data_IF_851883927559
#
_entry.id   IF_851883927559
#
_cell.length_a   1.000
_cell.length_b   1.000
_cell.length_c   1.000
_cell.angle_alpha   90.00
_cell.angle_beta   90.00
_cell.angle_gamma   90.00
#
_symmetry.space_group_name_H-M   'P 1'
#
loop_
_entity.id
_entity.type
_entity.pdbx_description
1 polymer ?
#
# COMPACT_ATOMS: atom_id res chain seq x y z
N UNK A 1 25.75 56.44 -10.65
CA UNK A 1 25.20 56.11 -10.04
C UNK A 1 23.88 55.03 -10.48
N UNK A 2 24.21 53.77 -9.84
CA UNK A 2 23.65 52.63 -10.08
C UNK A 2 22.56 52.22 -9.75
N UNK A 3 21.43 51.91 -10.39
CA UNK A 3 19.99 51.83 -9.54
C UNK A 3 19.52 50.49 -9.31
N UNK A 4 20.23 50.33 -7.63
CA UNK A 4 19.73 49.00 -7.24
C UNK A 4 18.06 49.22 -6.85
N UNK A 5 16.94 48.96 -7.48
CA UNK A 5 15.60 48.79 -7.37
C UNK A 5 14.97 47.52 -8.04
N UNK A 6 15.28 46.20 -7.52
CA UNK A 6 14.90 45.10 -8.08
C UNK A 6 14.43 44.03 -7.63
N UNK A 7 15.22 43.75 -6.25
CA UNK A 7 15.60 42.38 -5.54
C UNK A 7 14.33 42.32 -4.37
N UNK A 8 13.51 43.04 -4.21
CA UNK A 8 12.52 43.03 -3.02
C UNK A 8 10.83 42.21 -3.54
N UNK A 9 10.77 42.59 -4.09
CA UNK A 9 9.19 41.35 -5.33
C UNK A 9 9.86 40.15 -5.75
N UNK A 10 11.05 40.15 -6.31
CA UNK A 10 11.41 38.62 -6.32
C UNK A 10 11.51 37.57 -5.58
N UNK A 11 12.02 38.36 -4.06
CA UNK A 11 12.02 37.22 -2.82
C UNK A 11 10.88 37.10 -2.15
N UNK A 12 9.83 37.93 -2.52
CA UNK A 12 8.57 37.59 -2.05
C UNK A 12 7.85 36.49 -2.61
N UNK A 13 7.92 36.62 -3.69
CA UNK A 13 7.19 35.61 -5.62
C UNK A 13 7.69 34.56 -5.04
N UNK A 14 9.27 33.84 -4.40
CA UNK A 14 9.90 32.81 -4.32
C UNK A 14 9.26 32.52 -3.14
N UNK A 15 9.23 33.58 -1.78
CA UNK A 15 8.66 32.64 -1.09
C UNK A 15 6.66 32.08 -0.99
N UNK A 16 6.02 33.05 -1.46
CA UNK A 16 5.07 32.38 -2.20
C UNK A 16 4.77 31.15 -2.86
N UNK A 17 5.67 30.94 -3.31
CA UNK A 17 6.08 29.84 -4.62
C UNK A 17 6.19 28.50 -3.18
N UNK A 18 7.19 28.67 -2.45
CA UNK A 18 7.45 27.70 -1.34
C UNK A 18 6.54 27.50 -0.57
N UNK A 19 5.73 28.24 -0.15
CA UNK A 19 4.74 28.12 0.90
C UNK A 19 3.02 27.66 0.18
N UNK A 20 3.00 28.07 -1.19
CA UNK A 20 1.95 27.12 -1.75
C UNK A 20 2.49 25.54 -2.47
N UNK A 21 3.83 25.15 -2.38
CA UNK A 21 4.62 24.02 -2.58
C UNK A 21 4.25 23.31 -1.64
N UNK A 22 4.58 23.32 -0.34
CA UNK A 22 4.66 23.22 0.83
C UNK A 22 3.83 22.59 1.62
N UNK A 23 2.44 23.86 1.17
CA UNK A 23 0.91 23.41 1.73
C UNK A 23 0.09 22.20 1.08
N UNK A 24 0.10 22.21 -0.41
CA UNK A 24 -0.22 21.60 -1.10
C UNK A 24 0.27 20.03 -1.34
N UNK A 25 1.65 19.87 -0.92
CA UNK A 25 2.38 18.66 -0.34
C UNK A 25 2.16 17.68 1.27
N UNK A 26 1.86 18.84 1.69
CA UNK A 26 1.41 18.40 3.10
C UNK A 26 -0.36 17.95 3.20
N UNK A 27 -1.49 18.37 1.74
CA UNK A 27 -2.40 17.49 1.93
C UNK A 27 -2.28 16.66 1.40
N UNK A 28 -1.49 16.20 0.22
CA UNK A 28 -1.49 15.18 -0.22
C UNK A 28 -1.12 14.02 0.52
N UNK A 29 -0.15 13.76 1.40
CA UNK A 29 0.53 12.91 1.98
C UNK A 29 -0.70 12.96 3.57
N UNK A 30 -1.10 13.77 4.02
CA UNK A 30 -2.48 13.45 4.54
C UNK A 30 -3.54 12.74 4.22
N UNK A 31 -3.71 12.84 2.62
CA UNK A 31 -4.89 11.97 2.05
C UNK A 31 -4.59 10.56 2.06
N UNK A 32 -3.17 10.60 1.54
CA UNK A 32 -2.68 9.18 1.05
C UNK A 32 -2.90 8.53 2.66
N UNK A 33 -2.29 8.94 3.73
CA UNK A 33 -2.21 8.89 5.36
C UNK A 33 -3.79 7.76 5.52
N UNK A 34 -4.57 8.91 4.88
CA UNK A 34 -6.03 8.36 5.39
C UNK A 34 -6.83 7.30 4.41
N UNK A 35 -5.88 7.42 3.45
CA UNK A 35 -6.12 6.36 2.10
C UNK A 35 -6.21 4.96 2.91
N UNK A 36 -4.93 5.00 2.78
CA UNK A 36 -3.80 3.72 3.59
C UNK A 36 -4.85 2.92 4.48
N UNK A 37 -5.34 4.00 5.70
CA UNK A 37 -5.92 4.16 7.13
C UNK A 37 -7.22 3.21 6.24
N UNK A 38 -8.16 3.49 5.87
CA UNK A 38 -9.00 3.01 5.00
C UNK A 38 -9.08 1.92 4.64
N UNK A 39 -7.89 1.23 3.19
CA UNK A 39 -7.54 -0.15 2.90
C UNK A 39 -7.14 -0.73 3.87
N UNK A 40 -6.35 -0.27 4.84
CA UNK A 40 -6.05 -1.57 5.53
C UNK A 40 -6.85 -1.90 6.90
N UNK A 41 -8.22 -1.28 6.99
CA UNK A 41 -9.84 -1.24 7.72
C UNK A 41 -10.69 -2.31 7.24
N UNK A 42 -10.26 -2.04 5.57
CA UNK A 42 -11.50 -3.08 5.15
C UNK A 42 -10.07 -4.53 4.74
N UNK A 43 -9.07 -4.51 4.62
CA UNK A 43 -8.76 -5.88 4.81
C UNK A 43 -9.38 -6.59 6.17
N UNK A 44 -8.75 -5.84 7.26
CA UNK A 44 -8.91 -6.25 8.90
C UNK A 44 -10.78 -6.61 8.93
N UNK A 45 -11.31 -5.58 8.27
CA UNK A 45 -13.03 -6.03 8.62
C UNK A 45 -13.12 -7.31 7.77
N UNK A 46 -12.74 -7.29 6.41
CA UNK A 46 -13.02 -8.78 5.98
C UNK A 46 -12.03 -10.05 6.31
N UNK A 47 -10.92 -10.09 7.39
CA UNK A 47 -10.95 -11.17 7.99
C UNK A 47 -11.94 -11.02 9.55
N UNK A 48 -11.94 -10.24 9.99
CA UNK A 48 -13.12 -10.04 10.77
C UNK A 48 -14.16 -10.79 10.73
N UNK A 49 -15.00 -10.63 9.37
CA UNK A 49 -15.89 -10.94 8.87
C UNK A 49 -15.71 -12.90 8.54
N UNK A 50 -14.75 -13.15 8.21
CA UNK A 50 -14.97 -14.44 8.14
C UNK A 50 -14.10 -15.59 9.17
N UNK A 51 -13.60 -15.05 10.05
CA UNK A 51 -12.89 -15.80 10.88
C UNK A 51 -14.19 -15.93 12.05
N UNK A 52 -14.29 -17.25 12.63
CA UNK A 52 -15.37 -17.42 13.92
C UNK A 52 -14.74 -17.04 15.46
N UNK A 53 -13.89 -16.28 15.38
CA UNK A 53 -13.57 -15.48 16.42
C UNK A 53 -13.35 -13.90 15.83
N UNK A 54 -14.18 -13.18 16.32
CA UNK A 54 -13.96 -11.95 16.15
C UNK A 54 -13.12 -11.65 17.12
N UNK A 55 -12.10 -11.06 16.73
CA UNK A 55 -11.14 -10.33 17.18
C UNK A 55 -11.34 -8.94 17.77
N UNK A 56 -11.57 -8.56 18.50
CA UNK A 56 -11.53 -6.90 18.74
C UNK A 56 -10.53 -5.93 18.66
N UNK A 57 -9.47 -6.53 18.87
CA UNK A 57 -8.71 -5.75 18.46
C UNK A 57 -7.22 -6.37 17.54
N UNK A 58 -6.85 -5.83 16.66
CA UNK A 58 -5.55 -6.09 15.79
C UNK A 58 -3.84 -5.56 16.05
N UNK A 59 -3.48 -6.72 16.68
CA UNK A 59 -1.87 -5.80 16.75
C UNK A 59 -1.09 -5.89 15.25
N UNK A 60 -1.04 -4.47 14.81
CA UNK A 60 -0.59 -4.40 13.82
C UNK A 60 1.10 -4.18 13.98
N UNK A 61 2.05 -4.58 12.83
CA UNK A 61 3.36 -4.11 12.61
C UNK A 61 3.39 -2.59 12.13
N UNK A 62 3.80 -1.49 12.91
CA UNK A 62 3.80 0.05 12.47
C UNK A 62 4.53 -0.24 11.12
N UNK A 63 5.75 -1.24 10.49
CA UNK A 63 6.56 -1.22 9.53
C UNK A 63 5.82 -1.49 8.11
N UNK A 64 5.44 -0.77 7.29
CA UNK A 64 5.27 -1.39 6.29
C UNK A 64 6.54 -1.89 5.01
N UNK A 65 5.90 -2.50 4.52
CA UNK A 65 6.38 -3.80 3.36
C UNK A 65 6.53 -3.26 1.94
N UNK A 66 7.16 -3.33 1.18
CA UNK A 66 7.31 -2.61 -0.08
C UNK A 66 7.07 -3.54 -1.27
N UNK A 67 5.70 -3.44 -1.76
CA UNK A 67 5.46 -4.49 -2.57
C UNK A 67 6.54 -3.87 -3.84
N UNK A 68 7.10 -4.53 -4.45
CA UNK A 68 7.73 -4.66 -5.67
C UNK A 68 7.38 -5.04 -6.98
N UNK A 69 7.01 -4.17 -7.91
CA UNK A 69 6.11 -4.70 -8.85
C UNK A 69 7.12 -4.65 -9.89
N UNK A 70 7.18 -5.91 -10.64
CA UNK A 70 8.18 -5.80 -11.66
C UNK A 70 7.47 -6.27 -13.02
N UNK A 71 8.65 -6.33 -13.95
CA UNK A 71 7.95 -6.86 -15.11
C UNK A 71 8.66 -8.70 -15.67
N UNK A 72 8.00 -9.53 -15.53
CA UNK A 72 8.74 -11.10 -15.56
C UNK A 72 9.46 -10.89 -17.01
N UNK A 73 10.63 -11.60 -17.25
CA UNK A 73 11.38 -11.96 -18.30
C UNK A 73 11.05 -13.03 -18.90
N UNK A 74 11.23 -13.07 -20.19
CA UNK A 74 10.60 -13.95 -21.39
C UNK A 74 10.79 -15.35 -20.95
N UNK A 75 12.43 -15.57 -20.15
CA UNK A 75 12.35 -17.06 -19.67
C UNK A 75 11.68 -17.48 -18.23
N UNK A 76 11.16 -16.43 -17.52
CA UNK A 76 10.61 -16.84 -16.23
C UNK A 76 8.73 -16.94 -16.70
N UNK A 77 8.30 -16.44 -17.81
CA UNK A 77 7.21 -16.69 -18.44
C UNK A 77 7.43 -18.23 -18.95
N UNK A 78 8.41 -18.63 -19.69
CA UNK A 78 8.74 -19.92 -20.30
C UNK A 78 9.04 -20.96 -19.20
N UNK A 79 8.94 -20.56 -17.66
CA UNK A 79 9.71 -21.30 -16.68
C UNK A 79 11.05 -22.01 -16.50
N UNK A 80 12.05 -21.20 -17.44
CA UNK A 80 13.15 -21.51 -17.44
C UNK A 80 14.18 -21.38 -16.87
N UNK A 81 13.71 -19.76 -16.04
CA UNK A 81 14.46 -19.23 -14.50
C UNK A 81 12.88 -19.40 -13.54
N UNK A 82 13.40 -19.23 -12.60
CA UNK A 82 12.17 -19.00 -11.44
C UNK A 82 12.59 -17.43 -11.57
N UNK A 83 10.78 -17.02 -11.09
CA UNK A 83 10.91 -15.71 -10.54
C UNK A 83 11.87 -15.40 -9.24
N UNK A 84 11.92 -13.59 -9.28
CA UNK A 84 12.57 -13.40 -7.84
C UNK A 84 11.76 -14.16 -6.54
N UNK A 85 12.04 -13.94 -5.27
CA UNK A 85 11.33 -14.80 -4.22
C UNK A 85 10.11 -13.74 -3.94
N UNK A 86 9.45 -15.22 -3.58
CA UNK A 86 7.65 -14.17 -4.20
C UNK A 86 7.61 -13.27 -2.35
N UNK A 87 8.19 -12.90 -1.83
CA UNK A 87 8.25 -12.13 -0.78
C UNK A 87 7.74 -10.78 -1.30
N UNK A 88 6.86 -10.29 -1.40
CA UNK A 88 6.64 -9.06 -2.01
C UNK A 88 7.29 -8.41 -3.10
N UNK A 89 7.57 -9.56 -4.12
CA UNK A 89 7.80 -9.64 -5.65
C UNK A 89 6.53 -9.80 -6.50
N UNK A 90 6.18 -9.25 -6.85
CA UNK A 90 5.02 -9.55 -8.08
C UNK A 90 5.19 -8.69 -9.01
N UNK A 91 5.10 -10.32 -10.07
CA UNK A 91 5.03 -9.83 -11.35
C UNK A 91 3.59 -8.98 -12.02
N UNK A 92 3.93 -7.92 -12.63
CA UNK A 92 2.57 -6.96 -13.41
C UNK A 92 2.11 -8.09 -14.12
N UNK A 93 2.07 -8.95 -14.29
CA UNK A 93 1.58 -9.91 -15.53
C UNK A 93 0.40 -10.53 -14.46
N UNK A 94 0.83 -11.14 -13.45
CA UNK A 94 0.18 -11.73 -11.95
C UNK A 94 -0.71 -10.93 -11.12
N UNK A 95 -0.57 -9.59 -11.28
CA UNK A 95 -1.27 -8.87 -10.85
C UNK A 95 -2.88 -8.04 -11.67
N UNK A 96 -2.67 -8.52 -13.09
CA UNK A 96 -3.39 -8.12 -14.29
C UNK A 96 -3.82 -9.03 -14.15
N UNK A 97 -3.71 -10.37 -14.31
CA UNK A 97 -4.17 -11.73 -14.21
C UNK A 97 -5.44 -11.57 -12.98
N UNK A 98 -5.25 -11.37 -12.06
CA UNK A 98 -5.70 -11.45 -10.73
C UNK A 98 -7.14 -10.58 -10.87
N UNK A 99 -6.58 -9.11 -11.55
CA UNK A 99 -7.81 -8.13 -11.53
C UNK A 99 -8.55 -8.77 -13.35
N UNK A 100 -8.53 -9.90 -14.22
CA UNK A 100 -8.65 -10.41 -15.04
C UNK A 100 -9.11 -9.26 -16.11
N UNK A 101 -8.17 -8.21 -16.35
CA UNK A 101 -8.53 -7.19 -17.19
C UNK A 101 -8.46 -7.29 -18.47
N UNK A 102 -9.07 -6.49 -19.01
CA UNK A 102 -9.46 -6.44 -20.93
C UNK A 102 -8.17 -6.24 -21.68
N UNK A 103 -7.97 -6.26 -22.74
CA UNK A 103 -6.32 -6.17 -23.35
C UNK A 103 -6.12 -4.57 -23.34
N UNK A 104 -6.84 -3.99 -23.26
CA UNK A 104 -6.64 -2.33 -23.68
C UNK A 104 -6.34 -2.09 -22.21
N UNK A 105 -7.10 -2.11 -21.45
CA UNK A 105 -7.07 -1.98 -20.40
C UNK A 105 -5.67 -2.18 -19.61
N UNK A 106 -5.38 -3.51 -19.66
CA UNK A 106 -3.97 -4.33 -19.09
C UNK A 106 -2.90 -3.15 -19.92
N UNK A 107 -2.74 -3.02 -21.00
CA UNK A 107 -1.67 -1.91 -21.15
C UNK A 107 -1.28 -0.85 -20.22
N UNK A 108 -2.34 -0.14 -19.94
CA UNK A 108 -2.20 1.41 -19.12
C UNK A 108 -1.87 0.69 -17.73
N UNK A 109 -3.07 -0.33 -17.04
CA UNK A 109 -2.65 -0.97 -15.91
C UNK A 109 -0.87 -1.41 -15.49
N UNK A 110 -0.27 -1.78 -16.64
CA UNK A 110 1.06 -2.18 -16.76
C UNK A 110 2.52 -1.46 -16.34
N UNK A 111 1.58 -0.47 -17.30
CA UNK A 111 2.58 1.03 -17.35
C UNK A 111 2.38 1.46 -15.40
N UNK A 112 1.32 1.96 -15.09
CA UNK A 112 0.93 2.41 -14.02
C UNK A 112 1.13 1.63 -12.81
N UNK A 113 1.52 0.47 -12.77
CA UNK A 113 1.79 -0.64 -12.00
C UNK A 113 3.54 -0.51 -11.70
N UNK A 114 4.43 -0.49 -12.86
CA UNK A 114 5.57 -0.38 -13.17
C UNK A 114 5.92 1.15 -12.39
N UNK A 115 5.31 2.11 -12.74
CA UNK A 115 5.84 3.20 -12.11
C UNK A 115 5.44 3.55 -10.64
N UNK A 116 4.79 3.21 -9.74
CA UNK A 116 4.71 2.97 -8.83
C UNK A 116 5.90 2.37 -7.09
N UNK A 117 6.94 1.87 -8.15
CA UNK A 117 7.57 1.57 -7.57
C UNK A 117 8.70 2.18 -6.37
N UNK A 118 8.53 3.44 -6.66
CA UNK A 118 9.05 4.71 -5.85
C UNK A 118 7.98 5.14 -4.93
N UNK A 119 6.78 4.90 -4.76
CA UNK A 119 5.72 5.05 -3.91
C UNK A 119 5.46 4.10 -2.65
N UNK A 120 6.34 4.83 -1.77
CA UNK A 120 6.56 3.79 -0.31
C UNK A 120 5.87 5.11 0.52
N UNK A 121 5.61 4.54 1.85
CA UNK A 121 5.39 4.71 3.41
C UNK A 121 5.90 3.82 4.06
N UNK A 122 6.89 4.10 4.69
CA UNK A 122 7.95 3.53 5.97
C UNK A 122 7.07 2.76 6.99
N UNK A 123 6.14 3.90 7.32
CA UNK A 123 5.63 3.02 8.16
C UNK A 123 3.35 3.66 8.18
N UNK A 124 2.86 2.44 8.82
CA UNK A 124 1.68 2.76 9.09
C UNK A 124 1.31 3.76 10.47
N UNK A 125 0.98 5.27 10.08
CA UNK A 125 0.23 6.07 11.35
C UNK A 125 -1.32 5.48 11.58
N UNK A 126 -1.39 5.03 12.29
CA UNK A 126 -2.84 4.92 12.84
C UNK A 126 -3.96 6.35 12.97
N UNK A 127 -4.97 6.43 12.42
CA UNK A 127 -5.92 6.79 12.17
C UNK A 127 -6.97 6.41 13.11
N UNK A 128 -7.22 6.72 14.54
CA UNK A 128 -7.88 6.01 15.47
C UNK A 128 -9.22 6.27 15.03
N UNK A 129 -9.96 7.08 14.45
CA UNK A 129 -10.88 7.61 14.13
C UNK A 129 -11.52 6.46 12.67
N UNK A 130 -10.55 5.98 11.91
CA UNK A 130 -10.97 4.63 11.28
C UNK A 130 -10.62 3.58 11.75
N UNK A 131 -10.02 3.74 12.90
CA UNK A 131 -9.36 2.26 12.78
C UNK A 131 -9.22 2.18 14.41
N UNK A 132 -10.14 1.99 14.90
CA UNK A 132 -10.38 2.54 16.23
C UNK A 132 -9.58 0.94 17.30
N UNK A 133 -10.06 0.08 17.04
CA UNK A 133 -9.11 -1.67 16.89
C UNK A 133 -7.93 -1.96 16.48
N UNK A 134 -6.92 -1.10 16.10
CA UNK A 134 -5.64 -1.44 15.73
C UNK A 134 -4.58 -0.95 16.56
N UNK A 135 -3.82 -1.94 17.35
CA UNK A 135 -2.65 -1.55 18.58
C UNK A 135 -2.25 -1.98 17.48
N UNK A 136 -0.46 -0.59 17.54
CA UNK A 136 0.61 -0.88 17.15
C UNK A 136 1.69 -1.80 18.20
N UNK A 137 2.08 -2.78 17.31
CA UNK A 137 3.35 -3.78 17.68
C UNK A 137 4.45 -3.43 18.06
N UNK A 138 4.76 -3.71 19.56
CA UNK A 138 6.33 -2.71 20.16
C UNK A 138 7.01 -3.53 19.37
N UNK A 139 8.80 -3.43 19.77
CA UNK A 139 9.63 -4.40 19.37
C UNK A 139 9.21 -5.36 20.63
N UNK A 140 9.18 -5.31 21.22
CA UNK A 140 9.17 -6.67 22.69
C UNK A 140 7.94 -7.81 21.97
N UNK A 141 6.91 -6.77 21.91
CA UNK A 141 5.77 -7.59 21.22
C UNK A 141 5.91 -8.59 20.00
N UNK A 142 6.47 -8.23 19.14
CA UNK A 142 7.33 -9.20 18.26
C UNK A 142 8.17 -10.29 18.36
N UNK A 143 9.14 -9.72 19.03
CA UNK A 143 10.08 -10.59 19.84
C UNK A 143 9.49 -11.94 20.39
N UNK A 144 8.66 -11.49 21.43
CA UNK A 144 7.60 -12.03 21.89
C UNK A 144 6.80 -13.17 21.43
N UNK A 145 6.59 -13.03 19.82
CA UNK A 145 6.28 -13.53 19.23
C UNK A 145 5.02 -13.83 19.13
N UNK A 146 4.10 -12.66 19.81
CA UNK A 146 2.47 -12.60 19.90
C UNK A 146 2.09 -12.33 18.96
N UNK A 147 0.90 -12.76 18.57
CA UNK A 147 0.29 -12.88 17.72
C UNK A 147 -0.55 -10.97 16.47
N UNK A 148 0.63 -10.98 15.69
CA UNK A 148 0.73 -9.54 14.72
C UNK A 148 0.01 -9.83 13.18
N UNK A 149 -0.16 -8.46 13.19
CA UNK A 149 -0.13 -8.86 11.47
C UNK A 149 0.81 -7.59 10.41
N UNK A 150 1.17 -7.94 9.21
CA UNK A 150 2.09 -6.73 8.79
C UNK A 150 1.38 -6.83 7.33
N UNK A 151 1.16 -5.00 6.83
CA UNK A 151 1.11 -5.04 5.87
C UNK A 151 2.39 -4.51 4.70
N UNK A 152 1.77 -4.89 3.68
CA UNK A 152 2.49 -3.94 2.12
C UNK A 152 1.84 -2.48 1.94
N UNK A 153 2.63 -1.94 1.22
CA UNK A 153 2.25 -0.89 0.70
C UNK A 153 1.57 -1.31 -0.73
N UNK A 154 0.25 -0.19 -0.59
CA UNK A 154 -0.60 -0.47 -1.60
C UNK A 154 0.03 -0.41 -2.74
N UNK A 155 -0.71 -0.76 -3.86
CA UNK A 155 -0.47 -0.56 -5.41
C UNK A 155 -1.79 -0.46 -5.80
N UNK A 156 -1.86 0.94 -7.00
CA UNK A 156 -3.01 1.19 -7.23
C UNK A 156 -3.20 0.46 -8.90
N UNK A 157 -4.23 0.47 -9.22
CA UNK A 157 -4.34 0.07 -10.80
C UNK A 157 -5.01 1.67 -11.11
N UNK A 158 -5.40 1.80 -12.47
CA UNK A 158 -5.59 3.26 -13.16
C UNK A 158 -7.20 3.18 -13.12
N UNK A 159 -7.83 2.74 -12.68
CA UNK A 159 -9.52 2.20 -12.90
C UNK A 159 -9.61 2.72 -10.81
N UNK A 160 -8.41 2.95 -10.10
CA UNK A 160 -8.85 3.11 -8.50
C UNK A 160 -8.84 2.36 -7.78
N UNK A 161 -8.86 0.81 -8.18
CA UNK A 161 -8.73 -0.07 -7.73
C UNK A 161 -7.36 -0.24 -7.00
N UNK A 162 -7.25 -1.30 -5.88
CA UNK A 162 -5.78 -1.16 -5.56
C UNK A 162 -5.47 -2.91 -5.16
N UNK A 163 -4.56 -2.94 -4.82
CA UNK A 163 -3.81 -4.59 -4.35
C UNK A 163 -3.00 -4.46 -3.20
N UNK A 164 -2.91 -4.86 -2.35
CA UNK A 164 -2.59 -4.49 -0.75
C UNK A 164 -2.09 -6.48 -0.59
N UNK A 165 -0.97 -6.92 0.04
CA UNK A 165 -0.44 -7.84 0.93
C UNK A 165 -0.43 -7.75 2.48
N UNK A 166 -1.00 -9.07 3.05
CA UNK A 166 -0.61 -8.91 4.57
C UNK A 166 -0.42 -10.53 5.33
N UNK A 167 0.48 -10.05 5.94
CA UNK A 167 1.22 -11.52 6.83
C UNK A 167 0.40 -11.53 8.32
N UNK A 168 -0.32 -12.73 8.45
CA UNK A 168 -0.78 -12.78 9.66
C UNK A 168 0.30 -13.80 10.50
N UNK A 169 0.87 -13.23 11.54
CA UNK A 169 1.63 -14.53 12.58
C UNK A 169 1.48 -14.85 13.95
N UNK A 170 1.27 -16.17 13.56
CA UNK A 170 0.57 -16.71 15.36
C UNK A 170 1.73 -17.24 15.94
N UNK A 171 2.98 -17.49 15.68
CA UNK A 171 4.14 -17.62 16.22
C UNK A 171 5.26 -17.55 15.28
N UNK A 172 6.14 -18.56 15.40
CA UNK A 172 7.30 -18.26 14.19
C UNK A 172 6.91 -18.30 12.53
N UNK A 173 5.71 -18.59 12.29
CA UNK A 173 5.32 -19.12 11.12
C UNK A 173 4.43 -17.78 10.63
N UNK A 174 4.05 -18.05 9.40
CA UNK A 174 3.59 -16.39 8.60
C UNK A 174 3.16 -17.22 7.69
N UNK A 175 1.13 -16.76 7.92
CA UNK A 175 1.14 -16.86 6.44
C UNK A 175 0.54 -15.84 5.98
N UNK A 176 0.64 -15.48 4.73
CA UNK A 176 0.67 -14.47 3.38
C UNK A 176 -0.56 -14.52 3.12
N UNK A 177 -1.41 -13.52 2.50
CA UNK A 177 -2.17 -13.01 1.87
C UNK A 177 -2.12 -12.06 0.86
N UNK A 178 -2.91 -11.88 -0.54
CA UNK A 178 -2.75 -10.90 -1.12
C UNK A 178 -4.79 -10.56 -1.34
N UNK A 179 -4.69 -8.99 -1.43
CA UNK A 179 -6.07 -8.33 -1.25
C UNK A 179 -6.21 -7.91 -2.62
N UNK A 180 -7.69 -7.53 -3.42
CA UNK A 180 -7.62 -6.90 -4.27
C UNK A 180 -8.64 -6.10 -3.78
N UNK A 181 -8.76 -5.10 -3.85
CA UNK A 181 -10.38 -3.94 -3.33
C UNK A 181 -10.64 -2.96 -4.47
N UNK A 182 -12.03 -2.45 -4.25
CA UNK A 182 -12.07 -1.59 -4.98
C UNK A 182 -13.18 -0.59 -3.94
N UNK A 183 -12.87 0.73 -4.29
CA UNK A 183 -13.40 1.81 -3.67
C UNK A 183 -14.76 2.11 -4.14
N UNK A 184 -15.19 2.17 -3.06
CA UNK A 184 -17.09 1.97 -2.73
C UNK A 184 -17.10 3.77 -3.66
N UNK A 185 -18.85 3.86 -3.85
CA UNK A 185 -19.60 5.45 -3.84
C UNK A 185 -18.90 6.49 -2.69
N UNK A 186 -19.00 5.68 -1.18
CA UNK A 186 -18.92 6.31 0.01
C UNK A 186 -17.33 6.37 0.25
N UNK A 187 -16.86 6.17 -0.65
CA UNK A 187 -14.90 6.53 -0.43
C UNK A 187 -14.20 5.88 0.11
N UNK A 188 -15.32 4.20 0.84
CA UNK A 188 -14.54 3.08 1.51
C UNK A 188 -14.02 1.72 0.43
N UNK A 189 -13.09 1.15 0.77
CA UNK A 189 -12.54 0.15 -0.13
C UNK A 189 -13.34 -1.48 0.15
N UNK A 190 -13.32 -1.97 -0.26
CA UNK A 190 -14.24 -3.71 -0.24
C UNK A 190 -13.79 -4.39 -1.11
N UNK A 191 -13.10 -5.41 0.03
CA UNK A 191 -12.13 -6.77 -0.47
C UNK A 191 -12.91 -7.47 -1.58
N UNK A 192 -12.50 -7.42 -3.02
CA UNK A 192 -13.00 -8.09 -3.89
C UNK A 192 -12.28 -10.08 -4.18
N UNK A 193 -10.87 -9.63 -4.45
CA UNK A 193 -10.60 -11.17 -4.40
C UNK A 193 -9.36 -11.07 -3.34
N UNK A 194 -9.23 -12.53 -2.79
CA UNK A 194 -8.07 -12.90 -2.00
C UNK A 194 -7.74 -13.70 -2.74
N UNK A 195 -6.20 -13.76 -2.25
CA UNK A 195 -5.41 -15.34 -3.17
C UNK A 195 -3.82 -15.38 -1.81
N UNK A 196 -4.02 -16.80 -1.63
CA UNK A 196 -2.62 -17.33 -0.88
C UNK A 196 -1.75 -16.56 -1.44
N UNK A 197 -0.28 -16.21 -1.09
CA UNK A 197 0.11 -15.29 -1.87
C UNK A 197 1.79 -15.74 -1.21
N UNK A 198 2.23 -16.45 0.11
CA UNK A 198 3.15 -17.32 0.69
C UNK A 198 2.88 -18.45 2.15
N UNK A 199 3.51 -18.72 2.53
CA UNK A 199 3.74 -19.51 3.95
C UNK A 199 5.12 -19.38 4.20
N UNK A 200 5.36 -18.60 5.24
CA UNK A 200 6.79 -18.53 6.13
C UNK A 200 6.75 -19.64 7.65
#
# INVERSE_FOLDING_TARGET
MHNQKGNGMKKIFWILIVVLFTVSCSKSKKQEETELNKIVNAVLKYESNRSTSKENIYLVNPKLLQLKVYSPSKKEILGEEPGPPPFFNKSVAHLLDLKNNKSEERKSDSLHLLQQNQYFFDSLKVDRKINPNIKLASKEDINNRIKFCEFSNPVYFKDGSTYIEARYFDSSFGIGFGYLLEKQKDGNWMVKKIINTFIT
#
